data_IF_502380333077
#
_entry.id   IF_502380333077
#
_cell.length_a   1.000
_cell.length_b   1.000
_cell.length_c   1.000
_cell.angle_alpha   90.00
_cell.angle_beta   90.00
_cell.angle_gamma   90.00
#
_symmetry.space_group_name_H-M   'P 1'
#
loop_
_entity.id
_entity.type
_entity.pdbx_description
1 polymer ?
#
# COMPACT_ATOMS: atom_id res chain seq x y z
N UNK A 1 -9.84 -27.54 -28.74
CA UNK A 1 -10.67 -26.07 -28.30
C UNK A 1 -10.11 -25.42 -27.13
N UNK A 2 -9.33 -24.13 -27.82
CA UNK A 2 -8.87 -23.37 -26.59
C UNK A 2 -9.59 -22.51 -25.40
N UNK A 3 -9.00 -23.02 -24.69
CA UNK A 3 -8.86 -21.90 -23.27
C UNK A 3 -8.40 -20.21 -23.74
N UNK A 4 -9.22 -19.70 -23.84
CA UNK A 4 -8.92 -17.66 -24.01
C UNK A 4 -8.38 -17.72 -22.18
N UNK A 5 -7.16 -17.49 -22.47
CA UNK A 5 -6.75 -16.91 -21.03
C UNK A 5 -7.65 -15.59 -20.67
N UNK A 6 -8.31 -15.27 -20.13
CA UNK A 6 -9.41 -13.92 -20.45
C UNK A 6 -8.01 -13.19 -19.69
N UNK A 7 -7.75 -12.07 -20.15
CA UNK A 7 -6.86 -11.15 -19.81
C UNK A 7 -6.73 -10.35 -18.62
N UNK A 8 -6.64 -10.78 -17.07
CA UNK A 8 -6.52 -10.68 -16.00
C UNK A 8 -6.43 -8.99 -15.61
N UNK A 9 -7.61 -8.06 -15.65
CA UNK A 9 -7.46 -6.63 -15.73
C UNK A 9 -7.74 -6.75 -14.39
N UNK A 10 -6.28 -6.02 -13.30
CA UNK A 10 -6.58 -5.57 -12.32
C UNK A 10 -6.68 -3.97 -12.09
N UNK A 11 -8.11 -3.93 -11.61
CA UNK A 11 -7.84 -2.08 -11.51
C UNK A 11 -6.83 -1.33 -10.92
N UNK A 12 -6.76 -0.09 -11.07
CA UNK A 12 -5.63 0.41 -10.55
C UNK A 12 -6.06 0.38 -8.40
N UNK A 13 -4.87 0.71 -8.28
CA UNK A 13 -5.12 0.32 -6.73
C UNK A 13 -5.35 2.02 -6.39
N UNK A 14 -6.50 2.41 -5.37
CA UNK A 14 -6.61 3.70 -5.37
C UNK A 14 -5.78 4.73 -4.52
N UNK A 15 -5.58 5.22 -4.88
CA UNK A 15 -4.64 6.62 -4.80
C UNK A 15 -4.61 6.99 -2.97
N UNK A 16 -6.30 7.17 -2.67
CA UNK A 16 -6.04 7.16 -0.85
C UNK A 16 -6.10 5.29 -0.32
N UNK A 17 -5.83 4.95 -0.65
CA UNK A 17 -5.08 3.27 -0.55
C UNK A 17 -3.83 3.65 -0.04
N UNK A 18 -3.27 4.40 -0.61
CA UNK A 18 -1.59 4.57 -0.28
C UNK A 18 -1.39 5.73 0.81
N UNK A 19 -2.45 6.75 1.07
CA UNK A 19 -2.57 8.01 1.80
C UNK A 19 -1.70 7.61 3.34
N UNK A 20 -0.39 8.29 3.67
CA UNK A 20 -0.19 7.74 5.08
C UNK A 20 -0.97 9.14 5.75
N UNK A 21 -0.96 8.17 7.15
CA UNK A 21 -1.10 9.41 8.28
C UNK A 21 -0.30 10.11 8.16
N UNK A 22 -0.70 11.35 8.66
CA UNK A 22 0.36 12.68 8.82
C UNK A 22 1.47 12.52 10.12
N UNK A 23 1.80 13.38 10.43
CA UNK A 23 2.63 13.44 11.88
C UNK A 23 1.75 14.18 12.65
N UNK A 24 2.27 14.19 13.87
CA UNK A 24 1.67 15.21 14.69
C UNK A 24 2.81 15.74 15.52
N UNK A 25 3.39 16.81 15.37
CA UNK A 25 4.64 17.21 15.87
C UNK A 25 4.48 18.70 16.49
N UNK A 26 4.57 18.66 17.96
CA UNK A 26 4.11 19.57 18.96
C UNK A 26 5.31 20.90 18.90
N UNK A 27 4.30 21.89 18.86
CA UNK A 27 4.47 23.54 18.46
C UNK A 27 5.82 23.45 19.48
N UNK A 28 7.24 24.17 19.16
CA UNK A 28 7.99 24.78 20.55
C UNK A 28 7.07 25.72 21.57
N UNK A 29 7.84 24.93 22.87
CA UNK A 29 7.35 25.33 23.82
C UNK A 29 5.75 24.22 24.51
N UNK A 30 4.84 23.84 23.38
CA UNK A 30 4.27 22.35 23.74
C UNK A 30 4.86 21.37 24.29
N UNK A 31 4.59 20.61 25.27
CA UNK A 31 4.98 19.32 26.27
C UNK A 31 4.02 18.17 25.33
N UNK A 32 5.21 17.14 24.32
CA UNK A 32 4.59 16.16 24.36
C UNK A 32 3.74 15.50 25.27
N UNK A 33 2.36 14.75 25.16
CA UNK A 33 1.40 14.30 25.78
C UNK A 33 2.12 12.52 25.36
N UNK A 34 1.74 11.71 26.73
CA UNK A 34 1.63 10.36 26.36
C UNK A 34 0.48 9.91 24.77
N UNK A 35 -0.35 10.51 24.60
CA UNK A 35 -1.32 10.57 23.88
C UNK A 35 -0.94 10.93 22.02
N UNK A 36 -0.03 11.77 22.23
CA UNK A 36 0.69 11.53 21.30
C UNK A 36 1.67 11.00 20.57
N UNK A 37 2.84 10.38 21.87
CA UNK A 37 3.71 9.19 21.60
C UNK A 37 2.78 8.18 20.98
N UNK A 38 1.87 7.89 21.63
CA UNK A 38 0.71 6.45 21.35
C UNK A 38 0.63 6.63 20.18
N UNK A 39 -0.25 7.86 19.85
CA UNK A 39 -0.66 8.10 18.01
C UNK A 39 0.31 8.20 16.89
N UNK A 40 2.02 8.33 17.31
CA UNK A 40 2.83 8.44 16.50
C UNK A 40 3.31 6.51 16.21
N UNK A 41 3.36 6.05 17.55
CA UNK A 41 3.14 4.54 17.35
C UNK A 41 2.03 4.09 15.81
N UNK A 42 0.92 4.45 16.87
CA UNK A 42 -0.49 3.74 15.64
C UNK A 42 -0.12 4.58 14.28
N UNK A 43 -0.19 5.67 14.35
CA UNK A 43 0.72 6.08 12.49
C UNK A 43 1.55 5.15 12.25
N UNK A 44 2.79 4.71 12.45
CA UNK A 44 4.01 3.95 11.98
C UNK A 44 2.92 2.65 11.51
N UNK A 45 2.67 2.06 12.55
CA UNK A 45 1.94 0.53 12.58
C UNK A 45 1.08 0.95 10.69
N UNK A 46 -0.02 1.79 11.17
CA UNK A 46 -1.07 1.69 9.97
C UNK A 46 0.09 2.11 9.15
N UNK A 47 0.84 2.45 8.21
CA UNK A 47 1.73 3.13 7.30
C UNK A 47 2.29 2.24 6.92
N UNK A 48 2.65 1.14 7.90
CA UNK A 48 3.67 0.08 7.44
C UNK A 48 2.65 -1.22 6.84
N UNK A 49 1.55 -1.01 7.36
CA UNK A 49 0.04 -1.95 7.05
C UNK A 49 0.31 -0.90 5.76
N UNK A 50 -0.66 -0.27 5.27
CA UNK A 50 -0.37 0.44 3.88
C UNK A 50 0.77 0.40 2.81
N UNK A 51 1.70 0.35 3.21
CA UNK A 51 3.59 -0.11 2.63
C UNK A 51 3.07 -1.54 1.84
N UNK A 52 3.25 -2.53 2.75
CA UNK A 52 2.95 -3.55 2.94
C UNK A 52 1.96 -4.09 1.67
N UNK A 53 0.59 -3.51 1.62
CA UNK A 53 -0.82 -3.85 0.87
C UNK A 53 -0.20 -3.73 -0.29
N UNK A 54 0.27 -1.99 -0.44
CA UNK A 54 0.19 -0.89 -1.89
C UNK A 54 1.75 -2.42 -2.85
N UNK A 55 2.94 -2.29 -1.94
CA UNK A 55 3.54 -3.68 -2.71
C UNK A 55 3.66 -4.73 -2.49
N UNK A 56 2.78 -6.12 -2.16
CA UNK A 56 1.73 -6.63 -2.09
C UNK A 56 1.04 -6.71 -3.57
N UNK A 57 0.11 -5.82 -3.72
CA UNK A 57 -0.97 -5.47 -4.93
C UNK A 57 -0.20 -5.28 -6.60
N UNK A 58 1.13 -4.49 -5.76
CA UNK A 58 2.28 -3.99 -7.35
C UNK A 58 3.12 -4.77 -7.34
N UNK A 59 3.44 -5.77 -7.27
CA UNK A 59 3.97 -7.15 -7.12
C UNK A 59 2.78 -8.56 -7.81
N UNK A 60 1.51 -8.53 -7.40
CA UNK A 60 0.73 -9.04 -8.25
C UNK A 60 0.54 -8.31 -9.99
N UNK A 61 0.26 -7.14 -9.86
CA UNK A 61 -0.17 -6.08 -10.97
C UNK A 61 0.71 -6.08 -11.88
N UNK A 62 2.01 -6.51 -11.38
CA UNK A 62 3.39 -6.49 -12.17
C UNK A 62 3.41 -8.25 -12.90
N UNK A 63 3.39 -9.21 -12.18
CA UNK A 63 3.16 -10.68 -12.26
C UNK A 63 1.82 -10.71 -13.80
N UNK A 64 0.80 -10.20 -13.83
CA UNK A 64 -0.20 -10.66 -14.91
C UNK A 64 -0.22 -9.65 -16.11
N UNK A 65 1.23 -8.32 -15.49
CA UNK A 65 1.35 -7.43 -17.19
C UNK A 65 2.67 -8.06 -17.82
N UNK A 66 3.11 -9.00 -17.16
CA UNK A 66 4.18 -10.05 -17.91
C UNK A 66 3.83 -10.84 -18.52
N UNK A 67 4.02 -10.46 -20.02
CA UNK A 67 4.30 -11.42 -21.03
C UNK A 67 4.36 -12.86 -20.81
N UNK A 68 3.06 -13.75 -20.72
CA UNK A 68 3.71 -14.99 -20.67
C UNK A 68 4.55 -15.45 -22.13
N UNK A 69 5.56 -16.48 -21.70
CA UNK A 69 6.30 -17.28 -23.14
C UNK A 69 5.29 -17.91 -23.55
N UNK A 70 5.00 -18.03 -25.07
CA UNK A 70 4.77 -19.16 -25.72
C UNK A 70 5.03 -20.29 -25.06
N UNK A 71 3.81 -21.43 -25.23
CA UNK A 71 3.76 -22.89 -24.89
C UNK A 71 4.65 -23.80 -26.00
N UNK A 72 5.69 -24.47 -25.61
CA UNK A 72 6.18 -25.21 -26.56
C UNK A 72 5.36 -26.26 -27.34
#
# INVERSE_FOLDING_TARGET
>A
MGRLAAGVNLPDWPAYCREHMPAVVPKVGEKARHSQSRWEVVREQHNRRLDWCAGHYDGIAAEYARPRPPPD
#
